data_IF_770520076399
#
_entry.id   IF_770520076399
#
_cell.length_a   1.000
_cell.length_b   1.000
_cell.length_c   1.000
_cell.angle_alpha   90.00
_cell.angle_beta   90.00
_cell.angle_gamma   90.00
#
_symmetry.space_group_name_H-M   'P 1'
#
loop_
_entity.id
_entity.type
_entity.pdbx_description
1 polymer ?
#
# COMPACT_ATOMS: atom_id res chain seq x y z
N UNK A 1 23.01 -0.66 10.92
CA UNK A 1 23.30 -0.94 9.75
C UNK A 1 22.47 -0.31 8.96
N UNK A 2 22.78 0.23 7.94
CA UNK A 2 22.07 1.08 6.51
C UNK A 2 22.29 0.05 5.80
N UNK A 3 20.60 -0.33 5.03
CA UNK A 3 20.59 -1.13 4.26
C UNK A 3 19.82 -0.71 2.97
N UNK A 4 20.76 -1.06 2.03
CA UNK A 4 20.34 -0.21 0.96
C UNK A 4 18.79 -0.16 0.64
N UNK A 5 18.21 0.83 0.23
CA UNK A 5 17.10 0.57 -0.64
C UNK A 5 16.83 -0.27 -2.05
N UNK A 6 17.98 -0.60 -2.79
CA UNK A 6 17.58 -1.26 -3.28
C UNK A 6 18.04 -3.14 -3.01
N UNK A 7 18.44 -3.19 -1.81
CA UNK A 7 18.49 -4.63 -1.12
C UNK A 7 16.48 -4.97 -0.77
N UNK A 8 16.25 -3.78 -0.31
CA UNK A 8 14.54 -3.99 -0.13
C UNK A 8 13.75 -4.22 -1.16
N UNK A 9 13.71 -3.43 -2.32
CA UNK A 9 13.61 -3.71 -3.71
C UNK A 9 13.50 -4.75 -3.89
N UNK A 10 14.39 -5.59 -3.81
CA UNK A 10 15.32 -6.78 -4.45
C UNK A 10 14.78 -7.83 -3.62
N UNK A 11 14.30 -7.63 -2.16
CA UNK A 11 13.43 -8.96 -1.61
C UNK A 11 12.36 -8.69 -1.98
N UNK A 12 11.78 -7.25 -1.92
CA UNK A 12 10.19 -7.28 -2.33
C UNK A 12 9.85 -7.57 -3.85
N UNK A 13 10.90 -7.81 -4.66
CA UNK A 13 10.56 -8.64 -6.00
C UNK A 13 10.77 -10.05 -6.49
N UNK A 14 11.03 -10.51 -5.05
CA UNK A 14 11.43 -11.99 -4.61
C UNK A 14 10.54 -12.66 -4.26
N UNK A 15 9.61 -11.77 -3.12
CA UNK A 15 8.73 -12.06 -2.83
C UNK A 15 7.39 -12.74 -3.58
N UNK A 16 6.84 -13.89 -3.45
CA UNK A 16 6.03 -14.57 -4.64
C UNK A 16 4.68 -13.44 -4.57
N UNK A 17 4.02 -13.85 -3.06
CA UNK A 17 2.87 -13.17 -2.59
C UNK A 17 2.34 -11.91 -2.85
N UNK A 18 3.51 -11.10 -2.36
CA UNK A 18 3.54 -9.51 -2.47
C UNK A 18 3.63 -9.34 -3.96
N UNK A 19 4.48 -9.40 -4.77
CA UNK A 19 4.66 -9.48 -6.34
C UNK A 19 3.28 -9.68 -6.89
N UNK A 20 2.00 -11.03 -6.40
CA UNK A 20 1.20 -11.05 -6.68
C UNK A 20 0.34 -9.92 -6.60
N UNK A 21 0.12 -9.51 -5.13
CA UNK A 21 -0.51 -8.71 -4.83
C UNK A 21 -0.69 -7.41 -5.52
N UNK A 22 0.63 -6.72 -5.73
CA UNK A 22 0.88 -5.69 -6.39
C UNK A 22 0.55 -5.91 -7.48
N UNK A 23 0.54 -6.75 -8.78
CA UNK A 23 0.29 -7.51 -10.21
C UNK A 23 -1.36 -7.10 -10.29
N UNK A 24 -1.77 -7.29 -8.82
CA UNK A 24 -3.50 -7.37 -8.69
C UNK A 24 -3.98 -5.80 -8.34
N UNK A 25 -3.20 -5.48 -7.28
CA UNK A 25 -3.77 -3.86 -7.34
C UNK A 25 -3.49 -3.20 -8.86
N UNK A 26 -2.35 -3.18 -9.36
CA UNK A 26 -1.90 -2.57 -11.15
C UNK A 26 -3.26 -3.11 -11.24
N UNK A 27 -3.55 -4.46 -11.64
CA UNK A 27 -4.99 -4.74 -12.56
C UNK A 27 -6.12 -3.76 -12.51
N UNK A 28 -6.63 -3.12 -11.25
CA UNK A 28 -7.48 -2.81 -10.53
C UNK A 28 -7.62 -1.50 -11.21
N UNK A 29 -6.70 -1.05 -12.34
CA UNK A 29 -6.72 0.31 -13.28
C UNK A 29 -6.91 1.44 -12.02
N UNK A 30 -6.99 1.47 -10.75
CA UNK A 30 -7.41 2.73 -9.86
C UNK A 30 -5.97 3.38 -10.23
N UNK A 31 -6.83 4.92 -10.34
CA UNK A 31 -5.66 6.13 -10.23
C UNK A 31 -5.06 6.12 -9.02
N UNK A 32 -3.64 6.72 -9.16
CA UNK A 32 -2.78 6.78 -7.79
C UNK A 32 -2.77 6.00 -6.97
N UNK A 33 -2.74 4.28 -7.14
CA UNK A 33 -2.87 3.07 -5.74
C UNK A 33 -1.71 2.88 -5.52
N UNK A 34 -1.70 2.70 -4.59
CA UNK A 34 -0.53 1.99 -3.57
C UNK A 34 -0.97 0.86 -2.67
N UNK A 35 0.24 -0.34 -2.62
CA UNK A 35 0.21 -0.97 -0.98
C UNK A 35 1.00 -0.07 -0.21
N UNK A 36 0.09 0.47 1.19
CA UNK A 36 0.83 1.08 2.27
C UNK A 36 1.22 0.87 3.08
N UNK A 37 1.35 1.42 4.35
CA UNK A 37 1.28 1.14 5.89
C UNK A 37 1.81 0.03 5.97
N UNK A 38 1.04 -0.65 6.95
CA UNK A 38 1.42 -2.22 7.78
C UNK A 38 1.90 -3.10 6.97
N UNK A 39 1.37 -2.86 5.33
CA UNK A 39 1.62 -4.25 4.48
C UNK A 39 2.62 -4.18 4.30
N UNK A 40 3.66 -2.59 3.47
CA UNK A 40 4.70 -2.98 3.42
C UNK A 40 5.85 -2.53 4.85
N UNK A 41 5.39 -2.19 5.13
CA UNK A 41 6.10 -2.04 6.93
C UNK A 41 6.85 -3.51 7.76
N UNK A 42 5.64 -3.97 7.28
CA UNK A 42 5.90 -5.80 8.42
C UNK A 42 6.82 -6.37 7.62
N UNK A 43 6.56 -6.16 6.08
CA UNK A 43 7.51 -7.22 5.27
C UNK A 43 8.63 -6.75 5.21
N UNK A 44 9.23 -5.23 5.70
CA UNK A 44 10.55 -4.75 5.79
C UNK A 44 10.79 -5.29 7.44
N UNK A 45 10.29 -4.78 8.08
CA UNK A 45 10.31 -5.60 9.52
C UNK A 45 10.59 -7.50 9.73
N UNK A 46 9.99 -7.93 8.77
CA UNK A 46 10.04 -9.16 8.98
C UNK A 46 11.29 -9.67 7.98
N UNK A 47 11.84 -9.12 7.33
CA UNK A 47 13.02 -9.73 6.71
C UNK A 47 14.58 -8.92 7.67
N UNK A 48 14.46 -7.64 8.48
CA UNK A 48 15.07 -7.43 9.20
C UNK A 48 15.56 -8.29 10.46
N UNK A 49 14.37 -9.05 10.57
CA UNK A 49 14.22 -9.66 11.99
C UNK A 49 14.44 -11.22 11.20
N UNK A 50 14.84 -11.67 10.61
CA UNK A 50 15.15 -12.81 9.41
C UNK A 50 13.57 -14.31 9.63
N UNK A 51 12.49 -13.12 9.74
CA UNK A 51 11.55 -13.96 9.65
C UNK A 51 11.29 -14.02 8.05
N UNK A 52 9.90 -14.71 8.19
CA UNK A 52 9.24 -14.90 6.24
C UNK A 52 8.88 -13.73 5.86
N UNK A 53 8.68 -13.52 4.67
CA UNK A 53 8.36 -12.20 4.11
C UNK A 53 7.25 -11.97 3.70
N UNK A 54 6.15 -11.93 2.74
CA UNK A 54 4.67 -11.09 3.24
C UNK A 54 4.26 -12.28 4.05
N UNK A 55 3.62 -11.76 5.55
CA UNK A 55 2.49 -12.47 6.21
C UNK A 55 0.92 -12.23 5.57
N UNK A 56 0.38 -13.68 5.47
CA UNK A 56 -1.15 -13.54 4.85
C UNK A 56 -2.21 -13.63 5.63
N UNK A 57 -1.72 -13.35 7.20
CA UNK A 57 -2.63 -13.31 8.25
C UNK A 57 -2.40 -12.00 8.10
N UNK A 58 -1.77 -10.88 7.54
CA UNK A 58 -1.81 -9.39 8.12
C UNK A 58 -2.83 -8.92 6.68
N UNK A 59 -3.21 -7.58 7.16
CA UNK A 59 -4.05 -6.99 6.49
C UNK A 59 -3.24 -6.02 4.84
N UNK A 60 -3.77 -6.18 3.83
CA UNK A 60 -3.86 -5.52 2.69
C UNK A 60 -3.57 -4.49 2.75
N UNK A 61 -3.21 -3.46 2.99
CA UNK A 61 -3.50 -1.61 2.81
C UNK A 61 -3.20 -1.10 1.55
N UNK A 62 -4.13 -0.94 0.93
CA UNK A 62 -4.21 -0.45 -0.32
C UNK A 62 -4.56 0.83 -0.24
N UNK A 63 -4.08 1.71 -0.84
CA UNK A 63 -4.78 3.33 -1.04
C UNK A 63 -4.36 3.57 -2.27
N UNK A 64 -5.76 4.29 -2.80
CA UNK A 64 -5.52 5.80 -4.04
C UNK A 64 -6.08 6.93 -3.86
N UNK A 65 -6.02 7.64 -4.69
CA UNK A 65 -6.56 8.68 -4.47
C UNK A 65 -7.22 8.69 -6.76
N UNK A 66 -8.60 8.79 -6.39
CA UNK A 66 -9.38 9.24 -7.16
C UNK A 66 -10.85 9.67 -7.19
N UNK A 67 -10.73 11.39 -7.47
CA UNK A 67 -12.32 12.18 -6.79
C UNK A 67 -13.22 12.01 -7.52
N UNK A 68 -12.81 11.01 -9.10
CA UNK A 68 -14.45 10.08 -9.69
C UNK A 68 -14.68 9.18 -9.25
N UNK A 69 -14.43 8.24 -8.19
CA UNK A 69 -14.72 7.13 -7.84
C UNK A 69 -15.52 7.38 -6.45
N UNK A 70 -16.60 7.39 -6.25
CA UNK A 70 -17.68 7.68 -5.31
C UNK A 70 -17.29 6.76 -4.16
N UNK A 71 -17.12 6.94 -2.97
CA UNK A 71 -17.09 6.15 -1.23
C UNK A 71 -17.94 4.38 -1.50
N UNK A 72 -18.73 4.62 -1.99
CA UNK A 72 -19.77 3.55 -1.66
C UNK A 72 -19.18 2.29 -3.31
N UNK A 73 -18.92 3.20 -4.38
CA UNK A 73 -18.36 2.35 -5.53
C UNK A 73 -16.79 1.95 -5.10
N UNK A 74 -15.94 2.67 -4.11
CA UNK A 74 -15.27 2.22 -3.41
C UNK A 74 -15.26 1.06 -2.49
N UNK A 75 -16.21 0.88 -1.66
CA UNK A 75 -16.94 -0.26 -1.04
C UNK A 75 -17.12 -1.30 -1.84
N UNK A 76 -17.71 -0.98 -2.68
CA UNK A 76 -18.26 -2.23 -4.15
C UNK A 76 -16.59 -3.07 -4.84
N UNK A 77 -15.72 -1.87 -5.19
CA UNK A 77 -14.27 -2.73 -5.38
C UNK A 77 -14.11 -3.48 -4.60
N UNK A 78 -13.80 -2.74 -3.14
CA UNK A 78 -13.12 -3.84 -1.98
C UNK A 78 -13.41 -4.88 -1.77
N UNK A 79 -14.41 -5.09 -1.94
CA UNK A 79 -15.97 -6.59 -1.81
C UNK A 79 -15.69 -7.48 -2.75
N UNK A 80 -15.60 -6.94 -4.18
CA UNK A 80 -15.17 -8.02 -5.25
C UNK A 80 -14.03 -8.01 -5.18
N UNK A 81 -13.09 -7.49 -4.31
CA UNK A 81 -11.16 -7.51 -4.27
C UNK A 81 -11.57 -8.91 -3.20
N UNK A 82 -12.07 -8.53 -2.16
CA UNK A 82 -12.29 -9.89 -1.18
C UNK A 82 -13.07 -10.95 -1.39
N UNK A 83 -13.83 -10.94 -2.56
CA UNK A 83 -14.11 -12.13 -3.18
C UNK A 83 -13.75 -13.17 -4.62
N UNK A 84 -12.88 -12.20 -4.91
CA UNK A 84 -11.76 -12.92 -6.10
C UNK A 84 -10.96 -13.32 -5.68
N UNK A 85 -10.25 -12.75 -4.65
CA UNK A 85 -8.94 -12.92 -3.41
C UNK A 85 -9.48 -13.36 -2.59
N UNK A 86 -9.86 -14.28 -1.78
CA UNK A 86 -10.12 -14.59 -0.27
C UNK A 86 -8.87 -14.71 0.43
N UNK A 87 -7.32 -14.68 0.24
CA UNK A 87 -6.67 -15.03 0.82
C UNK A 87 -5.63 -14.38 1.11
N UNK A 88 -6.22 -13.27 0.94
CA UNK A 88 -5.68 -11.71 1.47
C UNK A 88 -7.08 -11.19 2.24
N UNK A 89 -6.12 -10.56 3.84
CA UNK A 89 -7.24 -9.56 3.92
C UNK A 89 -7.08 -8.07 3.56
N UNK A 90 -7.79 -7.91 2.22
CA UNK A 90 -7.57 -6.47 2.01
C UNK A 90 -8.29 -5.30 2.41
N UNK A 91 -7.82 -4.33 2.85
CA UNK A 91 -8.22 -3.06 2.64
C UNK A 91 -7.85 -2.09 2.11
N UNK A 92 -9.04 -1.51 1.14
CA UNK A 92 -9.00 -0.87 0.03
C UNK A 92 -10.02 1.19 0.92
N UNK A 93 -9.12 1.49 0.80
CA UNK A 93 -9.02 3.19 1.38
C UNK A 93 -8.75 4.51 0.22
N UNK A 94 -9.96 5.35 -0.53
CA UNK A 94 -9.91 6.58 -0.85
C UNK A 94 -9.41 7.21 -0.19
N UNK A 95 -8.14 7.92 -0.62
CA UNK A 95 -7.82 8.68 0.30
C UNK A 95 -8.45 10.54 0.07
N UNK A 96 -9.09 10.43 -0.73
CA UNK A 96 -10.20 11.54 -1.05
C UNK A 96 -10.96 11.62 0.00
N UNK A 97 -11.77 10.40 1.00
CA UNK A 97 -12.82 11.08 1.85
C UNK A 97 -12.01 10.19 2.89
N UNK A 98 -11.04 10.13 3.08
CA UNK A 98 -10.32 10.19 4.95
C UNK A 98 -9.69 11.29 5.23
N UNK A 99 -9.98 12.25 4.92
CA UNK A 99 -10.11 13.37 5.77
C UNK A 99 -11.10 13.72 6.51
N UNK A 100 -11.74 13.30 6.14
CA UNK A 100 -13.36 13.11 7.00
C UNK A 100 -12.85 12.46 8.25
N UNK A 101 -12.78 11.55 8.30
CA UNK A 101 -12.51 10.29 9.26
C UNK A 101 -11.61 10.77 10.32
N UNK A 102 -11.18 11.84 10.08
CA UNK A 102 -9.39 12.41 11.00
C UNK A 102 -10.46 14.19 11.38
N UNK A 103 -10.43 14.51 12.35
CA UNK A 103 -10.53 15.74 12.90
C UNK A 103 -9.13 16.39 12.41
N UNK A 104 -9.52 17.57 11.97
CA UNK A 104 -8.62 18.71 11.57
C UNK A 104 -7.44 18.72 10.59
N UNK A 105 -7.93 17.79 8.99
CA UNK A 105 -7.25 17.39 8.22
C UNK A 105 -7.83 17.80 7.04
N UNK A 106 -6.98 18.27 6.42
CA UNK A 106 -7.27 18.94 5.07
C UNK A 106 -7.56 17.84 4.19
N UNK A 107 -8.43 18.11 2.76
CA UNK A 107 -8.13 16.95 2.08
C UNK A 107 -6.87 16.75 0.89
N UNK A 108 -6.77 15.78 0.80
CA UNK A 108 -4.87 15.32 0.64
C UNK A 108 -5.19 15.73 -0.77
N UNK A 109 -4.47 16.16 -1.30
CA UNK A 109 -3.84 16.41 -2.76
C UNK A 109 -3.61 15.25 -3.59
N UNK A 110 -3.14 14.01 -3.03
CA UNK A 110 -2.33 12.79 -3.71
C UNK A 110 -2.34 11.74 -3.22
N UNK A 111 -2.17 10.39 -3.05
CA UNK A 111 -1.75 9.62 -2.02
C UNK A 111 -0.36 9.62 -1.25
N UNK A 112 0.44 10.61 -2.25
CA UNK A 112 1.80 10.45 -1.10
C UNK A 112 1.54 11.84 -0.19
N UNK A 113 0.80 12.65 -0.53
CA UNK A 113 0.35 13.31 0.66
C UNK A 113 -0.01 12.99 1.31
N UNK A 114 -1.00 12.50 1.43
CA UNK A 114 -1.75 10.69 2.76
C UNK A 114 -1.21 10.92 3.19
N UNK A 115 0.10 9.90 2.74
CA UNK A 115 1.05 8.74 3.54
C UNK A 115 1.98 9.54 4.08
N UNK A 116 2.05 11.29 3.88
CA UNK A 116 3.07 12.14 4.48
C UNK A 116 2.62 12.53 5.48
N UNK A 117 1.07 12.41 5.63
CA UNK A 117 0.04 12.72 6.97
C UNK A 117 -0.12 11.70 7.97
N UNK A 118 0.54 10.53 8.28
CA UNK A 118 0.09 9.61 8.92
C UNK A 118 0.83 10.12 10.36
N UNK A 119 0.18 9.46 11.41
CA UNK A 119 0.25 9.82 12.82
C UNK A 119 1.78 8.91 13.00
N UNK A 120 2.14 8.06 12.55
CA UNK A 120 3.14 7.25 12.84
C UNK A 120 4.67 7.01 11.40
N UNK A 121 5.19 7.73 11.76
CA UNK A 121 6.72 7.78 10.75
C UNK A 121 6.98 6.61 10.16
N UNK A 122 6.68 5.59 10.97
CA UNK A 122 7.35 4.28 10.34
C UNK A 122 6.40 3.44 9.30
N UNK A 123 4.80 4.43 9.27
CA UNK A 123 3.22 3.89 8.26
C UNK A 123 3.84 4.93 7.04
N UNK A 124 4.34 6.04 7.09
CA UNK A 124 4.41 6.98 5.83
C UNK A 124 5.63 5.79 4.82
N UNK A 125 5.15 4.75 4.22
CA UNK A 125 5.77 4.03 3.51
C UNK A 125 4.70 3.51 2.41
N UNK A 126 5.00 3.75 0.92
CA UNK A 126 4.22 2.74 -0.18
C UNK A 126 5.03 2.36 -1.12
N UNK A 127 5.09 1.35 -1.77
CA UNK A 127 5.00 0.20 -2.75
C UNK A 127 4.08 0.11 -3.49
N UNK A 128 4.45 0.35 -4.98
CA UNK A 128 3.90 0.04 -6.12
C UNK A 128 4.47 -0.38 -7.47
N UNK A 129 3.83 -1.14 -8.31
CA UNK A 129 4.06 -1.84 -9.46
C UNK A 129 4.19 -0.94 -11.08
N UNK A 130 4.75 0.10 -11.44
CA UNK A 130 4.64 0.30 -12.50
C UNK A 130 4.40 -0.56 -14.05
N UNK A 131 4.36 0.44 -14.88
CA UNK A 131 3.39 -0.68 -16.52
C UNK A 131 4.92 -0.93 -16.79
N UNK A 132 5.95 -0.39 -16.13
CA UNK A 132 7.39 -1.51 -16.86
C UNK A 132 7.77 -2.39 -15.88
N UNK A 133 7.26 -2.95 -15.12
CA UNK A 133 7.30 -4.00 -14.14
C UNK A 133 8.43 -3.81 -13.26
N UNK A 134 8.41 -2.32 -12.75
CA UNK A 134 9.75 -1.98 -11.95
C UNK A 134 8.50 -1.66 -10.65
N UNK A 135 9.43 -1.74 -9.49
CA UNK A 135 8.75 -0.95 -8.16
C UNK A 135 9.04 0.53 -8.27
N UNK A 136 8.05 0.94 -7.59
CA UNK A 136 8.21 2.17 -7.06
C UNK A 136 7.94 2.63 -5.29
N UNK A 137 8.95 3.02 -4.94
CA UNK A 137 9.36 3.07 -3.29
C UNK A 137 8.87 4.54 -2.69
N UNK A 138 8.37 4.40 -2.03
CA UNK A 138 8.02 5.90 -1.71
C UNK A 138 8.17 5.90 -0.27
N UNK A 139 8.95 6.57 0.46
CA UNK A 139 9.87 6.03 2.07
C UNK A 139 10.29 7.68 2.70
N UNK A 140 9.10 8.77 2.97
CA UNK A 140 9.62 10.18 3.19
C UNK A 140 10.72 9.97 4.09
N UNK A 141 9.82 9.42 5.32
CA UNK A 141 10.77 9.60 6.77
C UNK A 141 11.33 8.12 7.23
N UNK A 142 11.81 7.30 6.14
CA UNK A 142 12.63 6.44 6.48
C UNK A 142 14.39 7.09 6.45
N UNK A 143 15.36 6.53 7.34
CA UNK A 143 16.45 6.87 7.24
C UNK A 143 17.27 5.85 8.14
#
# INVERSE_FOLDING_TARGET
MKIAEQDILNQFTADKDLMTILTMIRSLQLKDSWLAAGSVRNFIWNYLSNQLGFDKETDVDVIFFDPAISYEETLKIETKLKENYPNYNWELKNQVYMHIHNPNTEPYRDSRDAMSKYPERCTAIGLRLLDNDQLELFAPLMV
#
